data_IF_799997008946
#
_entry.id   IF_799997008946
#
_cell.length_a   1.000
_cell.length_b   1.000
_cell.length_c   1.000
_cell.angle_alpha   90.00
_cell.angle_beta   90.00
_cell.angle_gamma   90.00
#
_symmetry.space_group_name_H-M   'P 1'
#
loop_
_entity.id
_entity.type
_entity.pdbx_description
1 polymer ?
#
# COMPACT_ATOMS: atom_id res chain seq x y z
N UNK A 1 3.82 -0.05 -22.22
CA UNK A 1 4.77 -1.04 -21.66
C UNK A 1 6.65 -0.92 -21.65
N UNK A 2 6.96 -0.36 -22.63
CA UNK A 2 8.27 -0.32 -23.02
C UNK A 2 8.72 0.33 -21.18
N UNK A 3 7.92 1.63 -21.00
CA UNK A 3 8.20 2.09 -19.40
C UNK A 3 8.39 1.08 -18.64
N UNK A 4 7.43 0.44 -18.30
CA UNK A 4 7.66 -0.47 -17.38
C UNK A 4 8.95 -1.93 -17.79
N UNK A 5 9.23 -2.27 -18.84
CA UNK A 5 10.12 -2.90 -18.96
C UNK A 5 11.53 -2.10 -18.46
N UNK A 6 11.58 -0.86 -18.27
CA UNK A 6 12.50 -0.28 -17.56
C UNK A 6 12.93 0.02 -16.11
N UNK A 7 11.95 -0.39 -15.86
CA UNK A 7 11.41 -1.10 -13.93
C UNK A 7 11.97 -1.78 -13.54
N UNK A 8 12.87 -2.36 -14.43
CA UNK A 8 14.26 -3.45 -13.95
C UNK A 8 14.45 -4.44 -13.09
N UNK A 9 13.97 -3.78 -11.75
CA UNK A 9 13.93 -4.29 -10.03
C UNK A 9 13.21 -3.67 -9.59
N UNK A 10 12.37 -4.48 -8.47
CA UNK A 10 11.73 -4.12 -7.26
C UNK A 10 12.13 -2.63 -7.11
N UNK A 11 13.54 -2.66 -6.83
CA UNK A 11 13.87 -1.03 -6.31
C UNK A 11 14.05 0.09 -7.26
N UNK A 12 13.95 -0.14 -8.21
CA UNK A 12 13.91 0.77 -9.60
C UNK A 12 11.87 1.10 -9.34
N UNK A 13 11.12 0.20 -9.33
CA UNK A 13 9.57 0.19 -9.30
C UNK A 13 9.46 1.36 -8.08
N UNK A 14 10.17 0.68 -6.78
CA UNK A 14 9.89 1.63 -5.84
C UNK A 14 10.24 3.17 -5.78
N UNK A 15 11.46 3.53 -6.63
CA UNK A 15 11.66 4.64 -6.57
C UNK A 15 11.16 5.43 -7.90
N UNK A 16 10.48 4.80 -9.04
CA UNK A 16 9.66 5.79 -9.45
C UNK A 16 8.50 5.95 -8.81
N UNK A 17 7.58 5.17 -7.73
CA UNK A 17 6.96 5.18 -6.99
C UNK A 17 7.22 6.29 -6.33
N UNK A 18 8.45 6.51 -5.42
CA UNK A 18 8.77 7.37 -4.85
C UNK A 18 8.73 9.18 -4.96
N UNK A 19 9.66 8.81 -6.77
CA UNK A 19 9.80 9.92 -7.27
C UNK A 19 7.95 11.09 -7.50
N UNK A 20 6.90 9.80 -7.88
CA UNK A 20 5.93 10.94 -7.75
C UNK A 20 4.92 11.34 -6.74
N UNK A 21 4.38 12.70 -7.15
CA UNK A 21 3.53 12.82 -5.96
C UNK A 21 2.60 11.95 -5.52
N UNK A 22 1.97 11.79 -4.18
CA UNK A 22 1.03 11.25 -4.05
C UNK A 22 0.14 11.50 -3.74
N UNK A 23 -1.18 10.98 -4.42
CA UNK A 23 -2.34 11.69 -4.77
C UNK A 23 -3.09 11.81 -3.87
N UNK A 24 -3.84 12.76 -3.38
CA UNK A 24 -4.38 12.84 -2.19
C UNK A 24 -6.36 13.12 -2.61
N UNK A 25 -6.41 12.51 -4.44
CA UNK A 25 -7.97 12.63 -4.54
C UNK A 25 -8.66 13.91 -4.32
N UNK A 26 -7.69 15.16 -4.78
CA UNK A 26 -8.49 16.62 -4.58
C UNK A 26 -9.12 17.07 -5.16
N UNK A 27 -9.21 15.81 -6.62
CA UNK A 27 -10.43 16.40 -7.44
C UNK A 27 -11.30 15.13 -7.74
N UNK A 28 -11.19 14.40 -6.75
CA UNK A 28 -12.37 13.05 -6.91
C UNK A 28 -11.72 12.02 -6.64
N UNK A 29 -12.90 11.28 -6.21
CA UNK A 29 -11.93 9.30 -6.24
C UNK A 29 -11.70 8.84 -7.63
N UNK A 30 -10.36 8.32 -7.69
CA UNK A 30 -9.66 7.14 -8.53
C UNK A 30 -9.30 6.28 -8.52
N UNK A 31 -8.94 5.52 -9.97
CA UNK A 31 -8.62 4.05 -9.17
C UNK A 31 -7.93 3.82 -10.83
N UNK A 32 -7.33 4.53 -11.06
CA UNK A 32 -5.80 4.51 -12.23
C UNK A 32 -5.24 3.23 -12.70
N UNK A 33 -5.46 2.76 -14.03
CA UNK A 33 -4.05 1.93 -14.56
C UNK A 33 -3.27 2.16 -14.62
N UNK A 34 -2.45 1.17 -14.70
CA UNK A 34 -0.73 1.06 -14.95
C UNK A 34 -0.63 2.42 -15.72
N UNK A 35 -1.34 2.13 -17.07
CA UNK A 35 -0.97 3.16 -17.78
C UNK A 35 -1.29 4.83 -17.42
N UNK A 36 -2.39 4.72 -16.72
CA UNK A 36 -2.47 6.48 -16.42
C UNK A 36 -1.86 6.88 -15.23
N UNK A 37 -1.16 5.81 -14.58
CA UNK A 37 -0.10 6.12 -13.42
C UNK A 37 0.85 7.08 -13.76
N UNK A 38 1.40 6.17 -15.49
CA UNK A 38 2.50 6.12 -16.30
C UNK A 38 2.36 8.02 -17.06
N UNK A 39 1.58 8.39 -16.73
CA UNK A 39 0.58 9.17 -17.93
C UNK A 39 1.08 10.27 -16.94
N UNK A 40 0.10 10.76 -15.92
CA UNK A 40 -0.37 11.18 -15.09
C UNK A 40 0.40 11.87 -13.33
N UNK A 41 1.56 10.80 -14.06
CA UNK A 41 2.54 10.54 -12.94
C UNK A 41 2.64 11.22 -11.52
N UNK A 42 0.97 10.30 -10.84
CA UNK A 42 0.92 10.45 -9.13
C UNK A 42 -0.06 9.17 -9.45
N UNK A 43 -0.03 8.67 -8.04
CA UNK A 43 -0.68 7.02 -7.57
C UNK A 43 -0.95 7.67 -5.71
N UNK A 44 -2.40 6.91 -5.46
CA UNK A 44 -1.87 6.80 -4.15
C UNK A 44 -1.88 5.60 -3.96
N UNK A 45 -1.91 4.40 -2.88
CA UNK A 45 -1.43 3.12 -2.11
C UNK A 45 -2.05 2.24 -2.90
N UNK A 46 -3.43 2.39 -3.62
CA UNK A 46 -3.75 1.36 -4.17
C UNK A 46 -3.30 1.21 -5.79
N UNK A 47 -3.18 2.67 -6.19
CA UNK A 47 -2.80 3.08 -7.68
C UNK A 47 -1.37 2.64 -7.81
N UNK A 48 -0.75 2.38 -6.51
CA UNK A 48 0.49 2.17 -6.92
C UNK A 48 0.63 0.90 -6.74
N UNK A 49 0.16 0.19 -5.95
CA UNK A 49 0.28 -1.27 -5.84
C UNK A 49 -0.64 -1.90 -7.07
N UNK A 50 -1.14 -1.06 -7.96
CA UNK A 50 -1.36 -2.02 -9.28
C UNK A 50 -0.60 -1.30 -10.38
N UNK A 51 0.11 -0.80 -10.38
CA UNK A 51 1.37 -0.35 -11.09
C UNK A 51 2.14 -0.92 -10.97
N UNK A 52 2.77 -1.43 -10.11
CA UNK A 52 3.74 -2.20 -9.29
C UNK A 52 3.69 -3.66 -9.80
N UNK A 53 2.40 -4.11 -9.44
CA UNK A 53 1.98 -5.73 -9.79
C UNK A 53 2.20 -5.33 -11.33
N UNK A 54 1.57 -4.77 -12.02
CA UNK A 54 1.85 -4.58 -13.76
C UNK A 54 3.64 -4.73 -13.95
N UNK A 55 4.11 -3.94 -13.08
CA UNK A 55 5.80 -3.91 -13.56
C UNK A 55 6.59 -5.19 -13.12
N UNK A 56 6.07 -5.85 -12.31
CA UNK A 56 6.54 -7.12 -11.72
C UNK A 56 6.04 -8.33 -12.48
N UNK A 57 4.82 -8.36 -13.60
CA UNK A 57 4.03 -8.74 -14.13
C UNK A 57 5.12 -8.93 -15.83
N UNK A 58 5.35 -7.41 -16.05
CA UNK A 58 6.38 -7.93 -16.93
C UNK A 58 7.97 -8.28 -17.15
N UNK A 59 8.25 -8.32 -16.26
CA UNK A 59 9.46 -9.14 -14.98
C UNK A 59 8.83 -10.58 -15.43
N UNK A 60 7.76 -11.59 -15.61
CA UNK A 60 7.60 -12.62 -15.49
C UNK A 60 7.02 -13.18 -14.15
N UNK A 61 7.10 -11.79 -13.05
CA UNK A 61 6.16 -12.51 -11.88
C UNK A 61 5.18 -12.24 -11.76
N UNK A 62 3.92 -12.89 -10.49
CA UNK A 62 2.76 -12.79 -10.57
C UNK A 62 2.65 -11.45 -10.43
N UNK A 63 1.38 -10.51 -10.83
CA UNK A 63 0.69 -9.41 -10.25
C UNK A 63 -0.11 -9.81 -9.15
N UNK A 64 0.47 -9.75 -8.00
CA UNK A 64 -0.08 -9.74 -6.78
C UNK A 64 -0.62 -8.35 -5.86
N UNK A 65 -1.67 -8.24 -5.67
CA UNK A 65 -1.79 -7.25 -4.52
C UNK A 65 -2.24 -7.69 -3.30
N UNK A 66 -2.18 -7.36 -1.94
CA UNK A 66 -2.27 -7.44 -0.70
C UNK A 66 -2.99 -6.29 -0.13
N UNK A 67 -4.44 -6.47 -0.07
CA UNK A 67 -5.04 -5.32 1.15
C UNK A 67 -4.86 -5.38 2.83
N UNK A 68 -4.19 -4.50 3.61
CA UNK A 68 -3.58 -4.55 4.87
C UNK A 68 -4.95 -3.66 5.45
N UNK A 69 -5.47 -4.41 5.73
CA UNK A 69 -7.27 -3.97 6.34
C UNK A 69 -7.16 -3.10 7.78
N UNK A 70 -7.77 -1.92 7.78
CA UNK A 70 -7.38 -1.33 9.20
C UNK A 70 -8.84 -0.73 10.35
N UNK A 71 -8.56 -0.37 10.79
CA UNK A 71 -9.94 0.43 11.79
C UNK A 71 -9.56 1.72 11.96
N UNK A 72 -10.81 2.35 11.68
CA UNK A 72 -10.83 4.35 11.77
C UNK A 72 -9.69 4.89 10.97
N UNK A 73 -9.48 4.16 9.89
CA UNK A 73 -8.15 4.92 8.98
C UNK A 73 -8.69 4.13 7.87
N UNK A 74 -7.93 4.35 6.49
CA UNK A 74 -7.77 4.49 5.38
C UNK A 74 -7.02 2.76 5.35
N UNK A 75 -7.26 1.79 4.58
CA UNK A 75 -6.91 0.48 4.32
C UNK A 75 -5.72 0.45 3.32
N UNK A 76 -4.63 0.16 3.18
CA UNK A 76 -3.68 0.19 2.42
C UNK A 76 -3.07 -1.12 1.72
N UNK A 77 -2.72 -0.93 0.38
CA UNK A 77 -2.27 -1.84 -1.03
C UNK A 77 -1.15 -2.13 -0.86
N UNK A 78 -0.62 -3.18 -1.12
CA UNK A 78 0.79 -3.73 -0.96
C UNK A 78 0.96 -4.57 -2.47
N UNK A 79 2.11 -4.14 -3.18
CA UNK A 79 2.08 -5.01 -4.38
C UNK A 79 3.42 -6.21 -3.82
N UNK A 80 3.49 -7.25 -3.61
CA UNK A 80 4.26 -8.30 -2.56
C UNK A 80 4.66 -8.65 -4.05
N UNK A 81 6.16 -9.18 -3.80
CA UNK A 81 6.93 -10.41 -4.68
C UNK A 81 7.76 -10.95 -3.84
N UNK A 82 8.53 -12.15 -4.63
CA UNK A 82 9.44 -12.91 -4.50
C UNK A 82 10.73 -13.15 -4.70
N UNK A 83 11.59 -13.19 -3.55
CA UNK A 83 13.38 -13.28 -4.21
C UNK A 83 13.42 -14.50 -3.23
N UNK A 84 14.23 -15.92 -3.98
CA UNK A 84 15.04 -17.09 -3.19
C UNK A 84 13.86 -17.70 -2.06
N UNK A 85 12.45 -17.33 -2.73
CA UNK A 85 11.62 -17.96 -1.60
C UNK A 85 11.31 -16.88 -0.13
N UNK A 86 11.61 -15.63 -0.24
CA UNK A 86 11.18 -14.85 0.61
C UNK A 86 11.05 -13.82 0.46
N UNK A 87 9.79 -13.18 0.90
CA UNK A 87 8.93 -12.00 0.50
C UNK A 87 9.53 -10.68 0.85
N UNK A 88 8.92 -9.97 -0.39
CA UNK A 88 9.12 -8.66 0.33
C UNK A 88 7.92 -7.70 0.00
N UNK A 89 8.05 -6.62 -0.24
CA UNK A 89 6.87 -5.49 -1.01
C UNK A 89 7.35 -3.98 -2.01
N UNK A 90 6.46 -3.81 -2.78
CA UNK A 90 6.46 -2.32 -3.29
C UNK A 90 5.58 -1.70 -2.86
N UNK A 91 5.31 -0.72 -2.46
CA UNK A 91 4.13 -0.02 -1.82
C UNK A 91 4.48 1.53 -1.48
N UNK A 92 3.70 2.82 -2.15
CA UNK A 92 3.30 4.21 -1.94
C UNK A 92 2.40 4.32 -0.64
N UNK A 93 2.89 5.34 0.06
CA UNK A 93 1.74 6.05 1.25
C UNK A 93 1.82 7.62 1.42
N UNK A 94 1.16 7.82 1.95
CA UNK A 94 1.53 9.24 2.74
C UNK A 94 2.44 9.16 3.94
N UNK A 95 2.49 8.37 4.43
CA UNK A 95 3.18 7.81 5.86
C UNK A 95 4.84 6.96 5.25
N UNK A 96 6.09 7.18 5.97
CA UNK A 96 7.10 7.06 5.51
C UNK A 96 7.37 6.14 5.53
N UNK A 97 6.48 5.14 6.74
CA UNK A 97 6.78 3.58 6.92
C UNK A 97 6.66 2.65 7.12
N UNK A 98 5.07 2.94 5.86
CA UNK A 98 4.69 1.80 5.18
C UNK A 98 4.73 1.52 3.77
N UNK A 99 6.31 2.04 3.00
CA UNK A 99 6.61 1.46 1.88
C UNK A 99 7.21 0.36 1.48
N UNK A 100 8.03 0.73 0.72
CA UNK A 100 9.12 -1.03 0.63
C UNK A 100 9.40 -1.55 1.29
N UNK A 101 9.87 -3.07 1.26
CA UNK A 101 9.95 -3.97 2.07
C UNK A 101 11.11 -4.79 1.39
N UNK A 102 12.25 -5.26 1.82
CA UNK A 102 13.30 -6.18 1.42
C UNK A 102 12.73 -6.83 1.43
N UNK A 103 13.49 -8.08 0.98
CA UNK A 103 12.99 -9.71 0.25
C UNK A 103 12.80 -10.51 1.46
N UNK A 104 13.23 -10.11 3.13
CA UNK A 104 13.57 -10.98 4.18
C UNK A 104 12.82 -11.87 4.58
N UNK A 105 10.96 -11.49 4.36
CA UNK A 105 10.50 -12.45 4.99
C UNK A 105 9.69 -13.94 4.74
N UNK A 106 9.96 -15.01 5.57
CA UNK A 106 9.52 -16.54 4.82
C UNK A 106 7.84 -16.11 4.71
N UNK A 107 7.11 -15.52 5.55
CA UNK A 107 5.74 -15.38 5.57
C UNK A 107 5.36 -14.57 4.70
N UNK A 108 3.62 -14.31 4.27
CA UNK A 108 2.98 -13.25 4.05
C UNK A 108 2.98 -12.54 5.41
N UNK A 109 2.27 -13.04 6.18
CA UNK A 109 2.09 -12.83 8.01
C UNK A 109 3.55 -12.08 8.34
N UNK A 110 4.53 -12.19 8.44
CA UNK A 110 5.65 -11.91 8.46
C UNK A 110 6.06 -10.58 7.96
N UNK A 111 5.68 -10.78 7.06
CA UNK A 111 6.06 -9.00 5.57
C UNK A 111 4.87 -8.54 6.13
N UNK A 112 3.54 -8.68 6.23
CA UNK A 112 2.22 -7.83 6.60
C UNK A 112 2.86 -7.26 8.43
N UNK A 113 3.84 -8.09 9.11
CA UNK A 113 3.59 -7.53 10.62
C UNK A 113 5.11 -6.51 10.66
N UNK A 114 5.61 -6.31 9.67
CA UNK A 114 6.62 -5.40 9.43
C UNK A 114 6.12 -4.17 9.29
N UNK A 115 4.72 -3.96 8.48
CA UNK A 115 4.22 -2.78 8.67
C UNK A 115 3.35 -2.41 9.94
N UNK A 116 3.52 -3.09 10.97
CA UNK A 116 2.63 -2.96 12.27
C UNK A 116 3.02 -1.55 13.35
N UNK A 117 4.27 -1.52 13.40
CA UNK A 117 4.56 -0.43 14.12
C UNK A 117 4.42 1.17 13.40
N UNK A 118 4.19 1.15 12.71
CA UNK A 118 4.06 2.24 11.57
C UNK A 118 3.10 2.62 10.95
N UNK A 119 1.91 1.61 10.79
CA UNK A 119 0.94 1.37 10.63
C UNK A 119 -0.15 2.54 11.74
N UNK A 120 -0.30 3.50 11.14
CA UNK A 120 -1.47 4.57 12.11
C UNK A 120 -1.38 5.67 11.24
N UNK A 121 -3.14 6.49 11.94
CA UNK A 121 -3.92 6.86 11.30
C UNK A 121 -3.51 8.70 11.51
N UNK A 122 -4.06 9.25 11.15
CA UNK A 122 -3.98 11.13 11.33
C UNK A 122 -3.97 11.42 12.51
N UNK A 123 -4.32 11.05 13.49
CA UNK A 123 -4.53 10.80 15.29
C UNK A 123 -3.19 10.62 15.63
N UNK A 124 -2.55 9.11 15.25
CA UNK A 124 -1.46 8.77 16.01
C UNK A 124 -2.47 7.71 15.89
N UNK A 125 -3.10 6.61 16.39
CA UNK A 125 -3.63 5.57 16.68
C UNK A 125 -3.17 4.42 15.84
N UNK A 126 -2.96 3.28 16.46
CA UNK A 126 -2.33 1.88 15.48
C UNK A 126 -3.17 1.21 15.12
N UNK A 127 -3.84 1.28 13.46
CA UNK A 127 -4.67 0.64 12.86
C UNK A 127 -4.61 -0.31 12.38
N UNK A 128 -3.82 -0.72 12.01
CA UNK A 128 -3.68 -2.44 11.20
C UNK A 128 -4.13 -3.58 12.37
N UNK A 129 -5.16 -4.02 11.13
CA UNK A 129 -6.00 -5.27 12.06
C UNK A 129 -6.09 -6.80 11.05
N UNK A 130 -5.94 -6.22 10.44
CA UNK A 130 -6.13 -7.69 9.73
C UNK A 130 -5.02 -7.70 7.76
N UNK A 131 -5.14 -8.59 7.01
CA UNK A 131 -4.44 -8.64 5.50
C UNK A 131 -5.39 -9.38 4.88
N UNK A 132 -5.32 -9.26 3.55
CA UNK A 132 -6.38 -10.39 2.30
C UNK A 132 -5.24 -11.27 2.13
N UNK A 133 -5.65 -12.21 1.67
CA UNK A 133 -5.10 -13.35 0.68
C UNK A 133 -4.68 -12.58 -0.48
N UNK A 134 -3.42 -13.26 -1.28
CA UNK A 134 -2.86 -12.38 -2.36
C UNK A 134 -3.50 -12.55 -3.18
N UNK A 135 -4.49 -11.63 -3.57
CA UNK A 135 -5.02 -11.24 -5.23
C UNK A 135 -4.29 -11.02 -6.29
N UNK A 136 -4.39 -11.86 -7.47
CA UNK A 136 -3.51 -12.24 -8.50
C UNK A 136 -4.34 -11.43 -9.41
N UNK A 137 -3.60 -10.25 -10.03
CA UNK A 137 -4.87 -9.40 -11.00
C UNK A 137 -4.89 -10.02 -12.61
N UNK A 138 -4.47 -11.09 -12.78
CA UNK A 138 -4.00 -11.97 -14.03
C UNK A 138 -5.93 -12.11 -14.19
N UNK A 139 -6.43 -12.37 -12.51
CA UNK A 139 -8.23 -12.21 -12.96
C UNK A 139 -8.66 -11.65 -13.91
N UNK A 140 -8.91 -10.36 -13.73
CA UNK A 140 -8.81 -8.82 -14.77
C UNK A 140 -8.51 -8.80 -16.23
N UNK A 141 -7.77 -9.85 -16.33
CA UNK A 141 -7.05 -9.34 -18.11
C UNK A 141 -8.30 -9.06 -19.26
N UNK A 142 -9.43 -9.67 -18.63
CA UNK A 142 -10.31 -9.18 -19.45
C UNK A 142 -10.79 -7.96 -19.62
N UNK A 143 -11.00 -7.17 -18.26
CA UNK A 143 -11.19 -5.51 -18.69
C UNK A 143 -9.64 -4.84 -19.20
N UNK A 144 -8.70 -5.68 -19.44
CA UNK A 144 -7.69 -4.78 -19.85
C UNK A 144 -6.80 -3.96 -18.68
N UNK A 145 -6.72 -4.05 -17.56
CA UNK A 145 -6.30 -3.35 -16.26
C UNK A 145 -5.49 -2.89 -16.86
N UNK A 146 -4.15 -3.40 -17.07
CA UNK A 146 -2.80 -2.40 -17.71
C UNK A 146 -3.07 -1.40 -17.92
N UNK A 147 -3.88 -1.16 -18.82
CA UNK A 147 -3.83 -0.32 -20.57
C UNK A 147 -5.07 0.49 -20.36
N UNK A 148 -6.41 -0.22 -19.36
CA UNK A 148 -7.49 1.11 -19.87
C UNK A 148 -7.51 2.12 -19.39
N UNK A 149 -8.16 2.64 -20.29
CA UNK A 149 -8.25 4.40 -19.14
C UNK A 149 -9.38 4.86 -18.42
N UNK A 150 -10.05 4.36 -18.70
CA UNK A 150 -11.37 3.69 -17.51
C UNK A 150 -10.83 3.85 -16.16
N UNK A 151 -11.42 3.91 -14.91
CA UNK A 151 -10.95 3.84 -14.06
C UNK A 151 -11.25 1.84 -13.51
N UNK A 152 -10.75 1.75 -12.61
CA UNK A 152 -10.82 -0.10 -12.42
C UNK A 152 -10.92 -0.21 -10.96
N UNK A 153 -12.64 0.35 -10.87
CA UNK A 153 -13.78 0.22 -9.54
C UNK A 153 -13.54 -1.31 -9.40
N UNK A 154 -13.84 -2.56 -10.22
CA UNK A 154 -14.29 -3.54 -10.57
C UNK A 154 -13.00 -4.08 -9.51
N UNK A 155 -11.92 -3.50 -9.31
CA UNK A 155 -10.60 -4.01 -8.34
C UNK A 155 -10.81 -3.71 -6.87
N UNK A 156 -11.40 -2.69 -6.93
CA UNK A 156 -11.24 -2.03 -5.38
C UNK A 156 -12.97 -3.04 -4.73
N UNK A 157 -13.89 -2.97 -5.21
CA UNK A 157 -15.39 -3.55 -5.20
C UNK A 157 -14.76 -5.65 -5.04
N UNK A 158 -13.45 -5.50 -5.70
CA UNK A 158 -13.34 -7.43 -5.38
C UNK A 158 -12.65 -7.57 -3.94
N UNK A 159 -11.53 -6.58 -3.58
CA UNK A 159 -11.26 -6.35 -2.54
C UNK A 159 -11.20 -6.39 -1.42
N UNK A 160 -12.62 -5.71 -1.43
CA UNK A 160 -13.51 -6.03 -0.22
C UNK A 160 -14.57 -7.20 0.27
N UNK A 161 -14.55 -7.68 -0.86
CA UNK A 161 -14.98 -9.38 -0.81
C UNK A 161 -14.15 -10.39 -0.32
N UNK A 162 -12.40 -10.05 -0.20
CA UNK A 162 -11.40 -10.76 -0.23
C UNK A 162 -11.58 -11.31 0.84
N UNK A 163 -11.84 -12.45 1.78
CA UNK A 163 -11.52 -12.80 3.18
C UNK A 163 -9.97 -12.27 3.55
N UNK A 164 -10.31 -11.67 4.67
CA UNK A 164 -8.78 -10.93 5.46
C UNK A 164 -9.06 -11.88 6.72
N UNK A 165 -7.39 -12.08 6.97
CA UNK A 165 -7.17 -13.02 8.47
C UNK A 165 -6.82 -11.59 9.41
N UNK A 166 -7.53 -11.91 10.14
CA UNK A 166 -6.81 -11.24 11.38
C UNK A 166 -5.22 -11.62 11.96
N UNK A 167 -4.81 -10.03 11.97
CA UNK A 167 -2.85 -9.99 12.11
C UNK A 167 -3.06 -9.95 13.77
N UNK A 168 -4.13 -9.28 14.09
CA UNK A 168 -3.69 -9.58 15.99
C UNK A 168 -4.68 -10.13 16.59
N UNK A 169 -4.63 -10.57 17.94
CA UNK A 169 -5.54 -10.76 18.48
C UNK A 169 -6.88 -10.35 19.13
N UNK A 170 -8.02 -10.90 19.68
CA UNK A 170 -9.44 -9.85 19.59
C UNK A 170 -9.08 -9.14 20.77
N UNK A 171 -8.81 -9.51 22.13
CA UNK A 171 -8.11 -8.32 22.95
C UNK A 171 -7.24 -7.08 22.66
N UNK A 172 -6.33 -7.64 21.66
CA UNK A 172 -5.81 -6.06 21.50
C UNK A 172 -6.37 -5.34 20.10
N UNK A 173 -7.52 -5.91 19.13
CA UNK A 173 -7.88 -5.28 18.50
C UNK A 173 -9.09 -4.13 18.94
N UNK A 174 -9.74 -4.86 20.23
CA UNK A 174 -10.56 -3.78 20.81
C UNK A 174 -10.30 -2.83 21.52
N UNK A 175 -8.93 -2.64 21.85
CA UNK A 175 -8.54 -1.69 22.33
C UNK A 175 -7.90 -0.48 21.30
N UNK A 176 -7.29 0.87 22.13
CA UNK A 176 -6.75 1.91 21.06
C UNK A 176 -5.20 1.57 21.59
N UNK A 177 -4.24 2.00 20.67
CA UNK A 177 -3.02 1.59 20.65
C UNK A 177 -2.10 3.31 19.89
N UNK A 178 -1.47 3.87 20.76
CA UNK A 178 -1.33 5.01 20.22
C UNK A 178 0.27 5.00 19.82
N UNK A 179 0.62 5.68 18.54
CA UNK A 179 2.29 5.78 18.10
C UNK A 179 2.79 6.89 19.67
N UNK A 180 4.61 6.36 19.29
CA UNK A 180 5.29 6.96 20.32
C UNK A 180 5.16 8.15 19.52
N UNK A 181 5.58 9.34 20.09
CA UNK A 181 5.37 10.72 19.34
C UNK A 181 6.71 11.10 18.79
N UNK A 182 7.80 10.34 19.01
CA UNK A 182 8.64 10.22 17.78
C UNK A 182 8.98 9.90 16.27
N UNK A 183 8.07 8.45 16.58
CA UNK A 183 7.70 7.67 15.64
C UNK A 183 6.68 8.67 14.70
N UNK A 184 5.52 9.29 15.33
CA UNK A 184 4.51 9.86 15.01
C UNK A 184 4.73 10.77 14.00
N UNK A 185 5.94 11.98 14.25
CA UNK A 185 6.67 13.16 13.92
C UNK A 185 7.19 12.60 12.79
N UNK A 186 7.84 11.49 12.74
CA UNK A 186 8.99 11.17 11.35
C UNK A 186 8.43 10.57 10.58
N UNK A 187 7.43 9.79 10.68
CA UNK A 187 6.44 9.68 9.29
C UNK A 187 5.51 10.52 8.95
N UNK A 188 5.59 11.65 9.27
CA UNK A 188 4.87 12.95 8.12
C UNK A 188 5.83 13.64 7.35
N UNK A 189 7.16 12.64 7.09
CA UNK A 189 8.61 13.24 6.48
C UNK A 189 7.32 13.10 4.65
N UNK A 190 7.25 14.51 3.82
CA UNK A 190 7.20 14.59 2.66
C UNK A 190 5.45 14.32 2.56
N UNK A 191 4.62 14.37 3.82
CA UNK A 191 3.18 14.58 3.22
C UNK A 191 2.67 15.53 2.45
N UNK A 192 2.03 15.56 1.73
CA UNK A 192 1.49 16.70 0.49
C UNK A 192 0.42 17.39 0.87
N UNK A 193 -0.68 16.83 2.05
CA UNK A 193 -1.61 17.62 3.02
C UNK A 193 -1.31 18.42 4.11
N UNK A 194 -2.40 19.07 4.35
CA UNK A 194 -2.18 19.58 5.36
C UNK A 194 -2.22 18.65 6.90
N UNK A 195 -0.80 18.84 7.68
CA UNK A 195 -0.38 18.22 8.91
C UNK A 195 -1.78 18.28 9.44
N UNK A 196 -2.13 17.30 10.06
CA UNK A 196 -3.47 17.39 11.24
C UNK A 196 -2.64 17.28 12.90
N UNK A 197 -1.44 17.93 12.90
CA UNK A 197 -0.74 17.73 14.14
C UNK A 197 -2.03 17.75 15.01
N UNK A 198 -1.92 16.42 16.01
CA UNK A 198 -2.48 16.12 17.42
C UNK A 198 -1.60 17.55 18.17
N UNK A 199 -3.15 18.83 18.14
CA UNK A 199 -2.60 19.53 18.94
C UNK A 199 -3.06 19.08 20.46
N UNK A 200 -2.06 19.23 21.78
CA UNK A 200 -2.21 19.32 22.80
C UNK A 200 -2.94 18.16 23.98
N UNK A 201 -2.34 16.75 23.56
CA UNK A 201 -2.55 16.03 24.41
C UNK A 201 -1.36 15.50 24.90
N UNK A 202 -0.81 16.10 26.08
CA UNK A 202 0.29 15.44 26.49
C UNK A 202 -0.26 13.60 27.50
N UNK A 203 0.80 12.84 27.29
CA UNK A 203 0.78 11.44 27.57
C UNK A 203 1.69 11.68 28.77
N UNK A 204 1.44 12.36 29.88
CA UNK A 204 1.68 11.76 30.88
C UNK A 204 0.94 12.01 32.13
N UNK A 205 0.16 10.89 32.27
CA UNK A 205 -1.24 10.45 32.69
C UNK A 205 -1.55 8.95 32.73
#
# INVERSE_FOLDING_TARGET
>A
MRALRALSTPEKIQRFLDEIPYNLEKNGETVRSPRRVLHDRTAHCFEGAIFAAAALRVRGERPLIVDLASVRDDDHVIAPYRVRGQWGAIATSKFAGIRFREPVYRTLRELVLSYFEDYYNDAGEKTLRGYSRPVDLSRFDRIGWMTTASELWPLTEYLYRVPHVALVPQGYARGRHWMDRRLYEAGYYGYPGTRHMRRGRTPLG
#
